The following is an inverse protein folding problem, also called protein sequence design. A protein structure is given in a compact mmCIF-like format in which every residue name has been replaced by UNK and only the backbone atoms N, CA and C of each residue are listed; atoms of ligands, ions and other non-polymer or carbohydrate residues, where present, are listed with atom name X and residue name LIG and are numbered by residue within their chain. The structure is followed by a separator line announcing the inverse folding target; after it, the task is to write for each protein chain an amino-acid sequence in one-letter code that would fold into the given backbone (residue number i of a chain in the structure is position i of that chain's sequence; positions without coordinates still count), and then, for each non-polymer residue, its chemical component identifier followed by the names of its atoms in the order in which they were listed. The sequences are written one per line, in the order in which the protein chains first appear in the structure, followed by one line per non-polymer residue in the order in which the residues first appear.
data_IF_825912623260
#
_entry.id   IF_825912623260
#
_cell.length_a   1.000
_cell.length_b   1.000
_cell.length_c   1.000
_cell.angle_alpha   90.00
_cell.angle_beta   90.00
_cell.angle_gamma   90.00
#
_symmetry.space_group_name_H-M   'P 1'
#
loop_
_entity.id
_entity.type
_entity.pdbx_description
1 polymer ?
#
# COMPACT_ATOMS: atom_id res chain seq x y z
N UNK A 1 -3.33 -27.45 13.90
CA UNK A 1 -3.80 -25.95 14.65
C UNK A 1 -2.74 -24.91 14.99
N UNK A 2 -2.36 -24.51 14.12
CA UNK A 2 -1.11 -23.74 13.81
C UNK A 2 -1.65 -22.13 12.99
N UNK A 3 -2.87 -22.41 12.52
CA UNK A 3 -3.63 -21.25 12.05
C UNK A 3 -3.97 -20.02 12.69
N UNK A 4 -4.24 -20.62 14.37
CA UNK A 4 -4.81 -19.57 15.49
C UNK A 4 -4.54 -18.74 16.04
N UNK A 5 -3.11 -18.29 16.09
CA UNK A 5 -1.79 -17.84 16.55
C UNK A 5 -1.60 -16.43 15.67
N UNK A 6 -1.62 -17.02 14.27
CA UNK A 6 -0.96 -15.52 13.23
C UNK A 6 -2.59 -14.58 12.89
N UNK A 7 -3.75 -15.07 13.00
CA UNK A 7 -4.52 -14.18 12.93
C UNK A 7 -4.91 -13.59 14.44
N UNK A 8 -4.16 -13.70 15.33
CA UNK A 8 -4.06 -13.26 16.69
C UNK A 8 -3.21 -11.95 16.82
N UNK A 9 -2.16 -12.02 16.09
CA UNK A 9 -1.01 -10.72 16.54
C UNK A 9 -1.79 -10.15 15.28
N UNK A 10 -1.71 -10.22 14.20
CA UNK A 10 -2.88 -9.35 13.07
C UNK A 10 -4.06 -8.53 13.78
N UNK A 11 -4.73 -9.63 14.60
CA UNK A 11 -5.17 -8.71 15.01
C UNK A 11 -5.30 -7.52 16.52
N UNK A 12 -4.43 -7.80 16.72
CA UNK A 12 -3.61 -6.52 17.70
C UNK A 12 -3.33 -5.62 16.98
N UNK A 13 -2.08 -5.72 16.36
CA UNK A 13 -1.45 -4.70 15.23
C UNK A 13 -2.80 -3.59 14.98
N UNK A 14 -3.65 -4.08 14.28
CA UNK A 14 -5.52 -3.40 13.67
C UNK A 14 -6.09 -2.67 15.06
N UNK A 15 -5.64 -3.01 15.79
CA UNK A 15 -6.49 -2.08 17.25
C UNK A 15 -5.98 -1.26 17.23
N UNK A 16 -5.22 -0.33 17.27
CA UNK A 16 -4.42 0.78 17.44
C UNK A 16 -4.95 2.19 15.84
N UNK A 17 -5.17 1.25 14.99
CA UNK A 17 -5.35 2.50 13.84
C UNK A 17 -7.10 2.68 13.75
N UNK A 18 -7.84 3.70 14.03
CA UNK A 18 -8.99 4.31 14.71
C UNK A 18 -10.31 3.31 13.00
N UNK A 19 -9.85 1.61 13.07
CA UNK A 19 -10.89 1.31 11.92
C UNK A 19 -12.41 0.85 12.50
N UNK A 20 -13.31 1.55 12.09
CA UNK A 20 -14.41 0.91 12.29
C UNK A 20 -14.50 -0.42 13.48
N UNK A 21 -15.44 -0.24 14.55
CA UNK A 21 -15.62 -1.57 14.89
C UNK A 21 -16.22 -2.57 14.05
N UNK A 22 -15.70 -3.69 13.86
CA UNK A 22 -15.65 -4.65 13.45
C UNK A 22 -17.49 -5.15 13.24
N UNK A 23 -18.14 -4.90 14.25
CA UNK A 23 -19.55 -4.86 14.65
C UNK A 23 -20.38 -4.57 13.28
N UNK A 24 -19.77 -2.99 13.03
CA UNK A 24 -20.40 -2.28 11.89
C UNK A 24 -20.38 -2.67 10.71
N UNK A 25 -19.52 -3.59 10.46
CA UNK A 25 -18.96 -3.58 9.23
C UNK A 25 -19.58 -5.18 8.72
N UNK A 26 -19.89 -6.04 9.70
CA UNK A 26 -19.97 -7.61 9.71
C UNK A 26 -21.36 -7.97 8.45
N UNK A 27 -22.49 -7.35 8.22
CA UNK A 27 -23.45 -7.17 6.92
C UNK A 27 -22.95 -6.89 5.88
N UNK A 28 -21.80 -5.89 5.94
CA UNK A 28 -21.44 -5.13 4.16
C UNK A 28 -20.43 -6.15 4.04
N UNK A 29 -19.67 -6.85 4.90
CA UNK A 29 -17.93 -7.75 3.95
C UNK A 29 -18.66 -8.51 3.14
N UNK A 30 -19.51 -9.00 3.30
CA UNK A 30 -19.73 -10.41 1.99
C UNK A 30 -19.89 -9.14 0.77
N UNK A 31 -20.59 -8.32 1.07
CA UNK A 31 -21.27 -7.26 -0.42
C UNK A 31 -20.22 -6.66 -1.16
N UNK A 32 -19.08 -6.83 0.00
CA UNK A 32 -17.85 -5.93 -0.42
C UNK A 32 -16.76 -6.99 -1.25
N UNK A 33 -16.97 -8.13 -0.53
CA UNK A 33 -16.34 -9.27 -0.77
C UNK A 33 -16.51 -9.69 -2.39
N UNK A 34 -17.94 -9.77 -2.81
CA UNK A 34 -18.83 -10.00 -3.94
C UNK A 34 -18.51 -9.30 -4.99
N UNK A 35 -18.27 -7.61 -4.60
CA UNK A 35 -18.20 -6.45 -5.73
C UNK A 35 -16.43 -6.71 -6.44
N UNK A 36 -15.72 -6.74 -5.15
CA UNK A 36 -14.56 -6.53 -5.42
C UNK A 36 -13.79 -7.72 -5.98
N UNK A 37 -14.35 -9.33 -5.68
CA UNK A 37 -13.96 -10.71 -5.87
C UNK A 37 -14.26 -10.71 -7.99
N UNK A 38 -15.16 -10.25 -7.99
CA UNK A 38 -16.04 -10.70 -9.56
C UNK A 38 -15.59 -9.64 -10.40
N UNK A 39 -14.99 -8.30 -9.92
CA UNK A 39 -14.10 -7.63 -10.63
C UNK A 39 -13.07 -8.55 -11.17
N UNK A 40 -12.19 -8.84 -10.43
CA UNK A 40 -10.61 -9.41 -10.18
C UNK A 40 -11.18 -10.35 -11.31
N UNK A 41 -12.12 -11.37 -11.32
CA UNK A 41 -12.35 -12.36 -12.05
C UNK A 41 -12.53 -12.28 -13.39
N UNK A 42 -13.57 -11.31 -13.48
CA UNK A 42 -14.03 -11.01 -14.91
C UNK A 42 -14.22 -9.63 -15.35
N UNK A 43 -13.30 -8.41 -14.98
CA UNK A 43 -13.25 -7.27 -15.46
C UNK A 43 -14.52 -6.33 -15.49
N UNK A 44 -15.57 -6.90 -14.58
CA UNK A 44 -16.84 -6.16 -14.94
C UNK A 44 -17.07 -6.14 -13.73
N UNK A 45 -17.72 -4.76 -13.07
CA UNK A 45 -17.78 -4.75 -11.29
C UNK A 45 -19.69 -4.85 -11.55
N UNK A 46 -19.89 -6.30 -10.08
CA UNK A 46 -21.03 -6.48 -9.80
C UNK A 46 -21.89 -5.51 -9.44
N UNK A 47 -23.07 -4.53 -9.90
CA UNK A 47 -23.96 -3.57 -10.16
C UNK A 47 -24.72 -4.43 -8.89
N UNK A 48 -25.33 -5.07 -8.84
CA UNK A 48 -26.38 -5.70 -7.74
C UNK A 48 -25.63 -5.48 -6.37
N UNK A 49 -24.17 -6.44 -6.43
CA UNK A 49 -23.92 -6.40 -5.01
C UNK A 49 -23.75 -4.82 -4.39
N UNK A 50 -23.00 -4.13 -5.45
CA UNK A 50 -22.79 -2.56 -5.03
C UNK A 50 -24.24 -1.56 -5.41
N UNK A 51 -24.90 -1.76 -5.32
CA UNK A 51 -26.49 -1.28 -5.11
C UNK A 51 -26.83 -1.94 -3.94
N UNK A 52 -26.84 -3.20 -3.57
CA UNK A 52 -27.01 -3.98 -2.10
C UNK A 52 -26.51 -3.51 -0.95
N UNK A 53 -25.57 -2.77 -1.36
CA UNK A 53 -24.15 -2.38 -0.51
C UNK A 53 -24.80 -0.88 -0.01
N UNK A 54 -24.97 -0.09 -1.29
CA UNK A 54 -25.40 1.02 -0.65
C UNK A 54 -27.14 1.23 -0.45
N UNK A 55 -27.66 -0.23 -0.66
CA UNK A 55 -28.89 0.13 0.02
C UNK A 55 -28.83 -0.57 1.69
N UNK A 56 -27.78 -0.81 1.68
CA UNK A 56 -27.40 -1.66 3.24
C UNK A 56 -26.68 0.07 4.06
N UNK A 57 -26.23 0.41 3.55
CA UNK A 57 -25.13 1.36 3.85
C UNK A 57 -24.93 2.62 2.62
N UNK A 58 -25.44 3.53 2.49
CA UNK A 58 -25.36 4.79 1.42
C UNK A 58 -23.61 5.27 1.41
N UNK A 59 -23.22 5.76 2.45
CA UNK A 59 -22.24 6.28 2.53
C UNK A 59 -20.81 5.08 1.96
N UNK A 60 -20.90 4.35 2.62
CA UNK A 60 -19.97 2.56 2.26
C UNK A 60 -19.89 2.34 1.00
N UNK A 61 -20.96 2.48 0.40
CA UNK A 61 -22.01 1.90 -0.87
C UNK A 61 -21.22 3.31 -2.10
N UNK A 62 -21.53 4.16 -1.37
CA UNK A 62 -20.54 5.56 -2.37
C UNK A 62 -19.04 5.47 -2.15
N UNK A 63 -18.20 5.13 -1.29
CA UNK A 63 -17.00 4.59 -1.22
C UNK A 63 -16.55 3.59 -2.10
N UNK A 64 -17.27 2.61 -2.06
CA UNK A 64 -16.99 1.90 -2.76
C UNK A 64 -17.03 1.38 -4.49
N UNK A 65 -18.05 2.48 -4.47
CA UNK A 65 -18.41 3.08 -5.85
C UNK A 65 -17.50 3.52 -6.39
N UNK A 66 -16.69 4.41 -5.80
CA UNK A 66 -15.65 4.97 -6.11
C UNK A 66 -13.91 4.54 -6.60
N UNK A 67 -13.68 3.39 -5.32
CA UNK A 67 -13.23 2.69 -5.25
C UNK A 67 -12.86 1.39 -6.68
N UNK A 68 -14.01 1.14 -6.87
CA UNK A 68 -14.15 0.52 -8.02
C UNK A 68 -14.16 1.18 -9.55
N UNK A 69 -14.69 2.17 -9.31
CA UNK A 69 -14.02 3.72 -10.83
C UNK A 69 -12.74 4.00 -10.71
N UNK A 70 -11.81 3.50 -9.33
CA UNK A 70 -10.30 4.14 -9.82
C UNK A 70 -9.43 2.86 -9.78
N UNK A 71 -10.01 1.56 -9.83
CA UNK A 71 -9.73 0.68 -10.06
C UNK A 71 -9.87 0.08 -11.49
N UNK A 72 -10.81 0.66 -12.31
CA UNK A 72 -11.38 1.07 -13.48
C UNK A 72 -10.08 1.32 -14.32
N UNK A 73 -9.76 2.84 -13.34
CA UNK A 73 -9.22 3.76 -14.19
C UNK A 73 -7.87 3.58 -14.65
N UNK A 74 -7.50 3.70 -15.83
CA UNK A 74 -5.65 3.10 -16.18
C UNK A 74 -5.41 4.30 -15.70
N UNK A 75 -3.66 3.41 -15.39
CA UNK A 75 -2.47 4.40 -14.83
C UNK A 75 -1.66 4.98 -15.40
N UNK A 76 -1.24 5.79 -15.77
CA UNK A 76 -0.27 5.87 -16.87
C UNK A 76 0.72 6.00 -15.74
N UNK A 77 1.81 4.89 -15.92
CA UNK A 77 3.27 4.91 -15.26
C UNK A 77 3.75 5.20 -16.17
N UNK A 78 4.91 6.72 -15.00
CA UNK A 78 5.74 7.31 -15.66
C UNK A 78 7.16 7.10 -15.28
N UNK A 79 7.91 7.02 -15.50
CA UNK A 79 9.79 6.55 -15.62
C UNK A 79 10.35 8.14 -14.92
N UNK A 80 9.32 8.83 -14.91
CA UNK A 80 9.94 10.37 -13.80
C UNK A 80 8.98 11.09 -13.15
N UNK A 81 8.90 11.89 -12.31
CA UNK A 81 7.77 12.76 -11.99
C UNK A 81 7.52 13.85 -12.85
N UNK A 82 6.39 14.92 -12.89
CA UNK A 82 6.09 15.99 -13.61
C UNK A 82 6.98 16.85 -13.24
N UNK A 83 7.33 17.83 -14.09
CA UNK A 83 7.71 18.98 -12.88
C UNK A 83 7.02 19.99 -12.50
N UNK A 84 5.34 19.94 -12.57
CA UNK A 84 4.45 20.66 -12.16
C UNK A 84 3.69 20.35 -10.80
N UNK A 85 4.27 19.73 -10.21
CA UNK A 85 4.10 19.31 -8.78
C UNK A 85 4.81 20.47 -7.53
N UNK A 86 4.06 20.47 -6.10
CA UNK A 86 4.64 21.40 -5.49
C UNK A 86 6.18 21.14 -5.36
N UNK A 87 6.64 22.48 -4.87
CA UNK A 87 7.70 22.35 -4.88
C UNK A 87 8.24 22.33 -3.29
N UNK A 88 7.15 22.50 -2.72
CA UNK A 88 7.37 22.28 -0.89
C UNK A 88 6.86 21.21 -0.03
N UNK A 89 6.74 20.79 1.12
CA UNK A 89 6.73 20.01 1.73
C UNK A 89 5.17 19.74 2.55
N UNK A 90 4.24 19.73 1.32
CA UNK A 90 2.97 19.65 0.61
C UNK A 90 2.96 18.61 0.21
N UNK A 91 4.57 18.20 -0.81
CA UNK A 91 4.37 17.06 -1.66
C UNK A 91 5.09 16.49 -0.52
N UNK A 92 5.03 14.48 -1.14
CA UNK A 92 5.68 13.66 -0.24
C UNK A 92 5.56 12.65 -0.97
N UNK A 93 6.86 12.34 -1.33
CA UNK A 93 7.42 11.10 -1.84
C UNK A 93 7.22 9.82 -1.15
N UNK A 94 6.44 9.09 -1.51
CA UNK A 94 6.37 7.40 -1.25
C UNK A 94 6.97 6.54 -2.01
N UNK A 95 8.20 6.06 -1.08
CA UNK A 95 8.72 4.54 -1.98
C UNK A 95 7.91 3.47 -1.22
N UNK A 96 7.68 2.36 -2.77
CA UNK A 96 6.78 1.14 -1.88
C UNK A 96 7.86 -0.06 -1.67
N UNK A 97 8.61 -0.54 -0.67
CA UNK A 97 9.42 -1.34 -0.58
C UNK A 97 9.33 -2.90 -1.41
N UNK A 98 10.39 -3.35 -1.18
CA UNK A 98 10.54 -4.46 -1.57
C UNK A 98 10.96 -5.88 -1.33
N UNK A 99 10.60 -7.15 -0.97
CA UNK A 99 11.26 -7.87 -0.23
C UNK A 99 12.95 -7.64 0.12
N UNK A 100 13.70 -8.23 0.57
CA UNK A 100 14.71 -7.84 1.03
C UNK A 100 15.84 -9.10 1.29
N UNK A 101 16.64 -9.65 1.10
CA UNK A 101 17.55 -10.81 0.54
C UNK A 101 17.06 -11.23 2.20
N UNK A 102 17.59 -12.56 2.21
CA UNK A 102 17.59 -13.49 3.49
C UNK A 102 18.25 -12.91 4.69
N UNK A 103 19.48 -12.34 4.29
CA UNK A 103 20.54 -11.79 5.58
C UNK A 103 20.23 -9.88 5.73
N UNK A 104 19.28 -9.59 5.47
CA UNK A 104 18.61 -8.24 5.52
C UNK A 104 19.54 -7.13 4.40
N UNK A 105 19.97 -7.96 3.25
CA UNK A 105 20.62 -7.02 2.49
C UNK A 105 19.75 -6.72 1.37
N UNK A 106 19.55 -5.29 0.74
CA UNK A 106 18.37 -5.15 -0.30
C UNK A 106 18.94 -5.75 -1.43
N UNK A 107 17.71 -5.83 -2.36
CA UNK A 107 17.69 -6.96 -3.80
C UNK A 107 17.72 -5.36 -4.46
N UNK A 108 18.69 -5.85 -5.64
CA UNK A 108 18.39 -5.22 -6.85
C UNK A 108 17.43 -4.08 -6.95
N UNK A 109 16.02 -5.17 -7.15
CA UNK A 109 14.60 -3.92 -7.33
C UNK A 109 14.48 -2.94 -6.55
N UNK A 110 14.63 -3.72 -5.17
CA UNK A 110 14.88 -2.33 -4.26
C UNK A 110 15.78 -1.09 -4.54
N UNK A 111 16.74 -1.16 -4.84
CA UNK A 111 18.06 -0.05 -5.22
C UNK A 111 17.72 0.39 -6.50
N UNK A 112 16.91 -0.38 -7.54
CA UNK A 112 16.84 0.58 -8.58
C UNK A 112 15.43 1.84 -8.19
N UNK A 113 14.34 0.85 -7.66
CA UNK A 113 13.38 2.01 -7.03
C UNK A 113 13.70 3.00 -6.35
N UNK A 114 15.04 2.63 -5.32
CA UNK A 114 15.40 3.97 -4.39
C UNK A 114 16.47 4.87 -5.38
N UNK A 115 17.10 4.05 -6.47
CA UNK A 115 17.43 5.58 -7.36
C UNK A 115 16.43 6.26 -8.45
N UNK A 116 15.43 5.76 -8.47
CA UNK A 116 14.30 6.99 -9.30
C UNK A 116 13.50 7.62 -8.13
N UNK A 117 13.62 7.08 -6.81
CA UNK A 117 13.65 8.32 -5.38
C UNK A 117 14.44 9.29 -5.34
N UNK A 118 15.86 8.86 -5.55
CA UNK A 118 17.13 10.12 -5.05
C UNK A 118 16.69 11.00 -6.37
N UNK A 119 16.43 10.73 -7.57
CA UNK A 119 16.24 11.94 -8.88
C UNK A 119 15.07 12.41 -8.42
N UNK A 120 14.11 11.84 -7.96
CA UNK A 120 12.57 12.67 -7.27
C UNK A 120 13.07 13.29 -6.27
N UNK A 121 14.17 13.20 -5.69
CA UNK A 121 14.05 13.95 -4.16
C UNK A 121 15.01 15.06 -4.50
N UNK A 122 15.79 15.17 -5.62
CA UNK A 122 17.07 15.99 -6.06
C UNK A 122 15.82 16.96 -7.15
N UNK A 123 15.05 16.52 -8.19
CA UNK A 123 13.83 17.54 -8.55
C UNK A 123 13.01 18.42 -7.49
N UNK A 124 12.56 17.57 -6.11
CA UNK A 124 11.62 18.21 -4.81
C UNK A 124 12.40 18.06 -4.22
N UNK A 125 13.27 19.07 -3.79
CA UNK A 125 14.28 19.03 -2.28
C UNK A 125 13.78 19.66 -1.14
N UNK A 126 12.35 20.17 -1.21
CA UNK A 126 11.36 19.86 -0.24
C UNK A 126 10.55 18.60 0.21
N UNK A 127 10.59 18.64 -0.82
CA UNK A 127 9.04 16.73 -0.36
C UNK A 127 9.51 16.25 0.48
N UNK A 128 8.30 15.63 1.27
CA UNK A 128 8.83 15.14 1.97
C UNK A 128 9.07 13.47 1.89
N UNK A 129 9.43 12.94 2.46
CA UNK A 129 10.10 11.18 1.49
C UNK A 129 9.32 9.86 2.54
N UNK A 130 9.09 9.09 1.82
CA UNK A 130 8.13 8.27 3.04
C UNK A 130 8.89 7.25 2.18
N UNK A 131 9.68 5.82 3.45
CA UNK A 131 9.88 4.52 3.24
C UNK A 131 8.89 3.94 3.67
N UNK A 132 8.37 3.38 2.90
CA UNK A 132 7.19 1.94 3.72
C UNK A 132 7.43 0.72 3.20
N UNK A 133 7.68 -0.51 4.37
CA UNK A 133 8.04 -1.61 4.26
C UNK A 133 8.72 -2.30 5.74
N UNK A 134 7.91 -2.99 6.17
CA UNK A 134 8.17 -3.88 7.14
C UNK A 134 9.18 -4.92 7.06
N UNK A 135 9.70 -6.01 8.50
CA UNK A 135 10.69 -6.76 7.94
C UNK A 135 10.24 -8.27 7.03
N UNK A 136 11.45 -8.41 6.06
CA UNK A 136 10.91 -9.42 4.98
C UNK A 136 11.89 -10.47 5.01
N UNK A 137 13.15 -10.11 5.72
CA UNK A 137 14.23 -10.88 6.19
C UNK A 137 14.14 -11.97 6.97
N UNK A 138 14.75 -13.69 6.10
CA UNK A 138 14.40 -14.42 7.27
C UNK A 138 15.56 -14.55 8.08
N UNK A 139 16.74 -14.31 8.21
CA UNK A 139 17.70 -14.37 9.01
C UNK A 139 18.27 -13.24 9.51
N UNK A 140 17.61 -12.12 9.15
CA UNK A 140 18.01 -10.62 10.08
C UNK A 140 16.49 -10.11 10.49
N UNK A 141 15.75 -10.42 11.24
CA UNK A 141 14.27 -10.47 11.86
C UNK A 141 14.30 -8.68 12.07
N UNK A 142 15.40 -7.85 12.23
CA UNK A 142 15.89 -6.37 12.83
C UNK A 142 16.03 -5.37 11.66
N UNK A 143 15.88 -6.20 10.67
CA UNK A 143 15.90 -5.68 8.91
C UNK A 143 14.67 -5.53 8.44
N UNK A 144 14.28 -4.09 8.17
CA UNK A 144 13.19 -3.45 7.78
C UNK A 144 13.66 -3.20 6.39
N UNK A 145 12.39 -3.20 4.94
CA UNK A 145 12.54 -2.69 4.24
C UNK A 145 13.19 -0.92 3.80
N UNK A 146 11.84 -0.43 4.72
CA UNK A 146 11.73 0.79 4.84
C UNK A 146 12.81 1.54 5.88
N UNK A 147 13.75 0.44 6.57
CA UNK A 147 15.08 1.41 7.29
C UNK A 147 15.91 0.67 6.64
N UNK A 148 16.15 0.19 5.50
CA UNK A 148 17.22 0.17 4.56
C UNK A 148 17.29 1.16 3.62
N UNK A 149 16.23 1.73 3.63
CA UNK A 149 15.71 2.62 2.02
C UNK A 149 16.14 3.68 2.78
N UNK A 150 15.65 3.88 3.90
CA UNK A 150 16.35 5.68 4.32
C UNK A 150 17.84 5.83 4.75
N UNK A 151 18.46 3.90 5.37
CA UNK A 151 20.12 4.03 5.55
C UNK A 151 20.71 4.56 4.32
N UNK A 152 20.03 3.83 3.01
CA UNK A 152 20.55 4.29 2.23
C UNK A 152 20.34 5.21 1.22
N UNK A 153 19.23 6.55 1.31
CA UNK A 153 19.22 7.67 1.26
C UNK A 153 19.99 8.86 1.99
N UNK A 154 20.12 8.57 3.09
CA UNK A 154 20.69 9.12 3.80
C UNK A 154 22.65 8.95 3.91
N UNK A 155 22.78 7.73 3.05
CA UNK A 155 24.52 7.45 2.81
C UNK A 155 24.44 8.44 1.06
N UNK A 156 23.17 9.09 0.43
CA UNK A 156 23.37 9.35 -0.77
C UNK A 156 22.89 11.14 -0.87
N UNK A 157 23.24 11.12 0.83
CA UNK A 157 23.05 12.68 0.96
C UNK A 157 21.53 13.67 1.19
N UNK A 158 20.31 12.83 1.06
CA UNK A 158 19.40 13.11 1.44
C UNK A 158 19.51 13.50 2.70
N UNK A 159 18.70 14.87 3.15
CA UNK A 159 18.41 15.09 4.48
C UNK A 159 17.62 14.76 5.46
N UNK A 160 18.03 13.81 6.36
CA UNK A 160 17.35 12.76 7.06
C UNK A 160 16.19 13.36 7.75
N UNK A 161 16.05 14.65 8.02
CA UNK A 161 14.91 15.42 8.54
C UNK A 161 13.84 14.80 7.39
N UNK A 162 13.97 14.69 6.19
CA UNK A 162 12.86 14.96 5.49
C UNK A 162 12.39 13.16 5.13
N UNK A 163 13.12 12.24 5.83
CA UNK A 163 12.67 10.92 5.64
C UNK A 163 11.98 10.34 6.79
N UNK A 164 10.90 10.01 6.86
CA UNK A 164 10.06 9.30 7.26
C UNK A 164 9.99 7.97 6.84
N UNK A 165 10.00 6.75 7.96
CA UNK A 165 10.25 5.84 8.10
C UNK A 165 8.68 4.82 8.71
N UNK A 166 8.31 4.24 8.24
CA UNK A 166 6.84 3.24 8.45
C UNK A 166 7.65 1.98 8.06
N UNK A 167 8.10 1.19 8.97
CA UNK A 167 8.68 -0.24 9.26
C UNK A 167 7.74 -1.21 9.61
N UNK A 168 6.28 -1.06 10.00
CA UNK A 168 5.52 -1.97 10.59
C UNK A 168 4.64 -3.05 8.74
N UNK A 169 4.64 -2.39 8.33
CA UNK A 169 3.47 -2.82 7.35
C UNK A 169 4.32 -3.94 6.68
N UNK A 170 3.15 -5.14 6.58
CA UNK A 170 3.82 -6.71 5.81
C UNK A 170 3.00 -7.09 4.62
N UNK A 171 2.20 -5.77 3.81
CA UNK A 171 1.66 -5.95 2.58
C UNK A 171 1.24 -4.52 2.01
N UNK A 172 1.10 -3.98 0.73
CA UNK A 172 0.76 -2.91 -0.04
C UNK A 172 -0.11 -2.45 0.71
N UNK A 173 -1.45 -2.94 1.19
CA UNK A 173 -2.99 -2.42 1.77
C UNK A 173 -2.10 -1.72 3.26
N UNK A 174 -1.29 -2.53 4.22
CA UNK A 174 -0.64 -1.73 5.34
C UNK A 174 0.43 -0.68 4.96
N UNK A 175 0.86 -0.85 4.02
CA UNK A 175 1.61 0.69 3.06
C UNK A 175 0.58 1.94 3.19
N UNK A 176 0.02 1.73 2.61
CA UNK A 176 -1.45 2.84 1.95
C UNK A 176 -1.65 2.89 3.64
N UNK A 177 -2.11 1.97 4.41
CA UNK A 177 -2.65 2.01 5.95
C UNK A 177 -2.23 2.65 6.70
N UNK A 178 -0.54 2.52 7.09
CA UNK A 178 0.02 3.30 8.08
C UNK A 178 0.89 4.37 7.61
N UNK A 179 1.14 4.32 6.67
CA UNK A 179 1.92 6.43 5.31
C UNK A 179 0.93 6.92 6.06
N UNK A 180 -0.62 6.31 5.68
CA UNK A 180 -1.92 7.86 5.79
C UNK A 180 -1.73 7.99 7.29
N UNK A 181 -1.92 6.91 8.18
CA UNK A 181 -1.75 7.53 9.66
C UNK A 181 -0.62 8.52 9.99
N UNK A 182 0.66 7.99 10.01
CA UNK A 182 1.77 8.97 9.68
C UNK A 182 1.95 10.08 9.37
N UNK A 183 1.07 9.84 8.14
CA UNK A 183 0.98 11.44 7.66
C UNK A 183 0.15 12.14 8.22
N UNK A 184 -1.19 11.95 8.22
CA UNK A 184 -2.39 12.66 8.76
C UNK A 184 -1.98 12.89 10.55
N UNK A 185 -1.61 12.37 10.93
CA UNK A 185 -1.41 12.76 12.97
C UNK A 185 -0.16 13.17 12.75
N UNK A 186 1.18 13.07 11.54
CA UNK A 186 2.30 13.88 12.15
C UNK A 186 2.74 15.07 10.94
N UNK A 187 2.14 14.97 10.18
CA UNK A 187 2.86 15.56 9.05
C UNK A 187 1.67 16.43 8.32
N UNK A 188 0.53 16.93 8.81
CA UNK A 188 -0.78 17.60 8.04
C UNK A 188 -0.48 18.78 7.01
N UNK A 189 0.62 18.89 7.06
CA UNK A 189 0.95 19.83 5.55
C UNK A 189 1.25 18.63 4.31
N UNK A 190 1.31 17.94 4.76
CA UNK A 190 1.41 16.75 3.57
C UNK A 190 0.13 16.86 2.78
N UNK A 191 -0.40 17.27 1.79
CA UNK A 191 -1.36 16.90 0.82
C UNK A 191 -1.26 16.15 -0.72
N UNK A 192 -0.22 16.20 -1.17
CA UNK A 192 0.16 15.18 -2.10
C UNK A 192 1.36 14.24 -2.24
N UNK A 193 0.67 13.09 -2.80
CA UNK A 193 1.17 11.89 -2.80
C UNK A 193 1.94 11.60 -4.12
N UNK A 194 3.38 11.23 -4.09
CA UNK A 194 4.15 10.62 -5.71
C UNK A 194 4.54 9.47 -5.19
N UNK A 195 3.64 8.10 -5.61
CA UNK A 195 4.06 6.61 -5.56
C UNK A 195 5.29 6.47 -6.11
N UNK A 196 6.30 5.89 -5.84
CA UNK A 196 7.25 5.28 -6.55
C UNK A 196 7.66 4.14 -6.15
N UNK A 197 7.61 3.27 -6.96
CA UNK A 197 7.82 1.90 -7.61
C UNK A 197 8.27 1.26 -8.34
N UNK A 198 8.42 -0.40 -8.53
CA UNK A 198 8.54 -0.75 -10.01
C UNK A 198 7.25 -0.48 -10.84
N UNK A 199 7.31 -0.44 -12.03
CA UNK A 199 6.48 -0.12 -12.96
C UNK A 199 5.13 -0.77 -13.59
N UNK A 200 5.10 -2.40 -13.00
CA UNK A 200 4.38 -3.34 -12.54
C UNK A 200 3.54 -3.22 -11.21
N UNK A 201 3.78 -2.28 -9.90
CA UNK A 201 3.11 -2.25 -9.49
C UNK A 201 2.86 -0.94 -8.76
N UNK A 202 3.16 -0.01 -9.82
CA UNK A 202 2.44 2.03 -9.90
C UNK A 202 0.91 1.41 -9.46
N UNK A 203 0.26 0.78 -10.35
CA UNK A 203 -1.08 0.59 -10.83
C UNK A 203 -1.73 0.17 -9.49
N UNK A 204 -1.30 -1.23 -8.66
CA UNK A 204 -1.70 -1.25 -7.31
C UNK A 204 -1.34 0.16 -6.56
N UNK A 205 -0.54 0.35 -6.47
CA UNK A 205 0.28 1.72 -5.13
C UNK A 205 -0.82 2.68 -5.12
N UNK A 206 -0.94 2.89 -6.58
CA UNK A 206 -2.24 3.90 -6.66
C UNK A 206 -3.81 3.65 -6.43
N UNK A 207 -3.77 1.98 -6.72
CA UNK A 207 -5.76 1.89 -6.03
C UNK A 207 -5.46 1.85 -4.93
N UNK A 208 -4.33 1.24 -3.82
CA UNK A 208 -4.48 1.08 -2.42
C UNK A 208 -4.30 2.01 -1.61
N UNK A 209 -3.78 3.53 -2.25
CA UNK A 209 -3.71 4.74 -0.99
C UNK A 209 -4.51 5.15 -1.81
N UNK A 210 -5.33 5.67 -3.02
CA UNK A 210 -6.35 6.01 -3.29
C UNK A 210 -7.49 5.63 -2.52
N UNK A 211 -7.46 3.86 -2.55
CA UNK A 211 -8.89 3.76 -1.83
C UNK A 211 -8.79 3.84 -0.62
N UNK A 212 -7.24 3.78 0.33
CA UNK A 212 -7.43 4.15 1.57
C UNK A 212 -8.15 5.42 2.01
N UNK A 213 -7.37 6.21 1.30
CA UNK A 213 -8.26 7.79 1.15
C UNK A 213 -9.11 8.03 1.17
N UNK A 214 -9.90 7.57 0.00
CA UNK A 214 -11.57 7.40 0.28
C UNK A 214 -11.62 7.04 1.37
N UNK A 215 -11.64 5.41 1.81
CA UNK A 215 -12.30 5.05 2.62
C UNK A 215 -12.32 5.80 4.11
N UNK A 216 -10.76 7.10 4.43
CA UNK A 216 -11.01 7.47 5.63
C UNK A 216 -10.99 9.11 5.49
N UNK A 217 -11.64 9.71 3.87
CA UNK A 217 -12.47 10.70 4.06
C UNK A 217 -11.10 11.44 3.69
N UNK A 218 -9.83 11.47 3.03
CA UNK A 218 -8.54 12.26 3.80
C UNK A 218 -8.59 13.19 2.85
N UNK A 219 -8.23 14.03 2.93
CA UNK A 219 -7.80 15.01 2.51
C UNK A 219 -6.39 15.21 1.52
N UNK A 220 -5.88 13.90 1.63
CA UNK A 220 -4.46 13.74 0.88
C UNK A 220 -4.70 13.03 -0.63
N UNK A 221 -4.21 13.92 -1.98
CA UNK A 221 -4.33 13.39 -2.78
C UNK A 221 -3.25 12.59 -3.56
N UNK A 222 -3.39 11.70 -4.44
CA UNK A 222 -2.48 11.33 -5.61
C UNK A 222 -1.92 12.32 -6.60
N UNK A 223 -0.95 12.93 -6.47
CA UNK A 223 -0.69 14.06 -7.65
C UNK A 223 0.51 13.37 -8.62
N UNK A 224 0.73 12.03 -8.39
CA UNK A 224 1.83 11.53 -9.37
C UNK A 224 2.16 10.06 -9.35
N UNK A 225 3.09 9.60 -10.35
CA UNK A 225 4.07 8.20 -9.99
C UNK A 225 5.37 8.47 -10.85
N UNK A 226 5.98 7.56 -9.95
CA UNK A 226 7.35 7.22 -11.31
C UNK A 226 7.89 6.01 -10.38
N UNK A 227 8.25 5.47 -12.28
CA UNK A 227 8.29 4.11 -11.75
C UNK A 227 10.03 3.83 -12.45
N UNK A 228 10.78 2.44 -11.78
CA UNK A 228 12.00 1.69 -12.39
C UNK A 228 11.02 0.89 -13.32
N UNK A 229 11.31 1.00 -14.32
CA UNK A 229 10.74 -0.23 -15.19
C UNK A 229 11.58 -1.52 -15.01
N UNK A 230 10.77 -2.31 -14.18
CA UNK A 230 11.33 -3.91 -14.19
C UNK A 230 11.39 -4.64 -15.50
N UNK A 231 12.31 -5.75 -15.06
CA UNK A 231 12.84 -6.70 -16.69
C UNK A 231 11.31 -7.34 -16.60
N UNK A 232 10.69 -8.24 -15.14
CA UNK A 232 9.63 -8.62 -15.23
C UNK A 232 9.03 -8.46 -13.71
N UNK A 233 7.77 -8.89 -13.97
CA UNK A 233 6.60 -8.65 -12.40
C UNK A 233 5.42 -8.40 -12.86
N UNK A 234 4.73 -9.41 -12.53
CA UNK A 234 3.05 -8.50 -12.48
C UNK A 234 2.53 -8.81 -11.65
N UNK A 235 1.77 -8.58 -10.98
CA UNK A 235 0.36 -8.36 -9.75
C UNK A 235 -0.98 -8.69 -10.44
N UNK A 236 -1.62 -9.45 -10.41
CA UNK A 236 -2.72 -10.20 -10.48
C UNK A 236 -4.00 -9.05 -9.93
N UNK A 237 -4.76 -9.11 -10.89
CA UNK A 237 -5.97 -8.19 -10.33
C UNK A 237 -6.66 -8.88 -8.99
N UNK A 238 -6.79 -10.65 -8.76
CA UNK A 238 -7.11 -11.29 -7.66
C UNK A 238 -6.01 -11.19 -6.28
N UNK A 239 -4.50 -10.34 -6.46
CA UNK A 239 -3.53 -9.65 -5.33
C UNK A 239 -4.58 -8.25 -4.62
N UNK A 240 -4.78 -7.99 -5.80
CA UNK A 240 -5.38 -6.50 -6.06
C UNK A 240 -6.70 -6.49 -4.78
N UNK A 241 -7.71 -7.47 -5.28
CA UNK A 241 -8.47 -7.96 -4.78
C UNK A 241 -8.17 -7.92 -3.02
N UNK A 242 -7.65 -9.24 -2.77
CA UNK A 242 -7.42 -9.14 -1.35
C UNK A 242 -6.93 -8.32 -0.57
N UNK A 243 -6.12 -7.09 -1.32
CA UNK A 243 -5.66 -6.31 -0.53
C UNK A 243 -6.77 -4.80 -0.60
N UNK A 244 -7.94 -5.03 -1.61
CA UNK A 244 -8.94 -3.57 -1.06
C UNK A 244 -10.11 -4.33 -0.03
N UNK A 245 -9.72 -6.16 0.05
CA UNK A 245 -10.14 -6.68 1.31
C UNK A 245 -9.62 -6.62 2.79
N UNK A 246 -8.54 -6.53 2.46
CA UNK A 246 -7.82 -6.43 3.68
C UNK A 246 -7.83 -4.93 4.44
N UNK A 247 -7.84 -3.97 3.51
CA UNK A 247 -8.52 -2.48 3.52
C UNK A 247 -9.82 -2.22 4.46
N UNK A 248 -10.87 -3.17 3.93
CA UNK A 248 -12.44 -3.31 3.96
C UNK A 248 -12.18 -3.36 5.60
N UNK A 249 -10.95 -4.40 6.05
CA UNK A 249 -11.21 -4.45 7.58
C UNK A 249 -10.99 -6.61 7.72
N UNK A 250 -11.47 -6.91 6.52
CA UNK A 250 -11.48 -8.39 6.62
C UNK A 250 -9.93 -9.28 6.29
N UNK A 251 -9.36 -9.10 6.91
CA UNK A 251 -8.08 -9.95 6.95
C UNK A 251 -8.12 -10.84 6.76
N UNK A 252 -9.01 -11.63 7.37
CA UNK A 252 -8.94 -13.50 7.18
C UNK A 252 -9.16 -13.50 5.68
N UNK A 253 -10.26 -13.29 5.11
CA UNK A 253 -10.14 -13.23 3.94
C UNK A 253 -9.48 -13.08 2.66
N UNK A 254 -8.98 -11.68 3.33
CA UNK A 254 -7.57 -11.43 2.28
C UNK A 254 -6.51 -11.98 2.15
N UNK A 255 -6.00 -13.44 3.55
CA UNK A 255 -4.74 -13.55 3.27
C UNK A 255 -5.23 -14.96 2.80
N UNK A 256 -6.23 -15.68 2.44
CA UNK A 256 -6.53 -16.65 2.38
C UNK A 256 -6.77 -16.77 0.33
N UNK A 257 -7.01 -15.44 -0.31
CA UNK A 257 -6.69 -15.10 -0.94
C UNK A 257 -4.94 -14.26 -1.39
N UNK A 258 -4.34 -14.15 -0.76
CA UNK A 258 -3.25 -14.17 -0.38
C UNK A 258 -2.27 -15.30 -0.91
N UNK A 259 -2.78 -16.15 0.13
CA UNK A 259 -2.14 -17.30 -0.25
C UNK A 259 -2.44 -18.64 -1.21
N UNK A 260 -3.69 -18.10 -2.33
CA UNK A 260 -3.99 -19.16 -3.20
C UNK A 260 -2.93 -18.04 -4.81
N UNK A 261 -3.04 -16.99 -4.29
CA UNK A 261 -2.80 -15.67 -5.32
C UNK A 261 -0.50 -16.06 -5.74
N UNK A 262 -0.79 -16.25 -4.31
CA UNK A 262 1.12 -16.26 -4.15
C UNK A 262 2.01 -17.95 -4.14
N UNK A 263 2.64 -17.92 -4.58
CA UNK A 263 3.24 -19.43 -4.24
C UNK A 263 4.55 -18.30 -3.01
N UNK A 264 3.40 -18.40 -1.80
CA UNK A 264 4.40 -18.15 -0.36
C UNK A 264 5.53 -18.56 -0.08
N UNK A 265 6.20 -19.74 -0.94
CA UNK A 265 6.79 -20.66 -0.14
C UNK A 265 8.34 -19.57 -0.96
N UNK A 266 8.06 -18.61 -1.38
CA UNK A 266 9.18 -17.87 -1.32
C UNK A 266 9.14 -16.43 -0.51
N UNK A 267 7.93 -16.43 -0.06
CA UNK A 267 7.94 -15.31 1.22
C UNK A 267 8.61 -15.70 2.23
N UNK A 268 9.26 -15.14 3.27
CA UNK A 268 9.87 -15.49 4.64
C UNK A 268 8.75 -15.65 5.31
N UNK A 269 8.43 -17.15 6.28
CA UNK A 269 7.59 -17.69 7.19
C UNK A 269 7.18 -15.28 7.44
N UNK A 270 5.80 -15.16 8.12
CA UNK A 270 5.58 -14.35 9.04
C UNK A 270 5.94 -14.82 10.02
N UNK A 271 6.91 -14.01 10.51
CA UNK A 271 7.54 -14.18 11.96
C UNK A 271 6.46 -14.72 12.66
N UNK A 272 5.60 -15.52 13.55
CA UNK A 272 4.71 -15.77 14.29
C UNK A 272 5.57 -15.51 15.50
N UNK A 273 6.21 -14.81 16.63
CA UNK A 273 6.67 -14.65 17.85
C UNK A 273 6.33 -13.78 18.74
#
# INVERSE_FOLDING_TARGET
MKNGWIALALALCLAAAGIVPAAAQAPAQPLIERVVVSYADSGTIDEQALAELTALDPELGKKWTLIMHLWEAPVDVCPRLSDDLPGDDSLCLVALGFQLNPDGTMREELIERLKVLLAAAEQYPQALIVCTGGGTAADDPAATEAGRMAEWLKAQGVDPARIIVEDHSLTTAQNALFTLDILEERYPQAKQLAIISSDYHIATGVLLFGAEMILRDSDIEIAGNAAWNAPSGTLSAMFQAGALIELSGDVETAFEIYYDTYDIHELPPLHAD
#
